data_IF_293274013013
#
_entry.id   IF_293274013013
#
_cell.length_a   1.000
_cell.length_b   1.000
_cell.length_c   1.000
_cell.angle_alpha   90.00
_cell.angle_beta   90.00
_cell.angle_gamma   90.00
#
_symmetry.space_group_name_H-M   'P 1'
#
loop_
_entity.id
_entity.type
_entity.pdbx_description
1 polymer ?
#
# COMPACT_ATOMS: atom_id res chain seq x y z
N UNK A 1 0.37 24.03 2.40
CA UNK A 1 -0.19 23.54 1.76
C UNK A 1 -0.22 21.94 2.11
N UNK A 2 -1.68 21.75 2.08
CA UNK A 2 -2.08 20.48 2.27
C UNK A 2 -1.59 19.36 1.29
N UNK A 3 -0.53 18.23 1.68
CA UNK A 3 0.32 17.59 0.72
C UNK A 3 -1.07 16.49 0.26
N UNK A 4 -2.43 16.16 0.50
CA UNK A 4 -3.58 16.07 -0.38
C UNK A 4 -5.09 16.42 0.43
N UNK A 5 -6.12 15.88 -0.46
CA UNK A 5 -7.38 16.38 0.61
C UNK A 5 -8.56 15.13 0.12
N UNK A 6 -9.33 14.90 0.85
CA UNK A 6 -10.41 13.87 0.64
C UNK A 6 -11.91 14.66 0.36
N UNK A 7 -12.50 14.71 -0.34
CA UNK A 7 -13.63 15.29 -0.05
C UNK A 7 -14.74 14.24 -1.22
N UNK A 8 -15.83 14.33 -0.27
CA UNK A 8 -16.98 13.61 -1.32
C UNK A 8 -17.82 14.74 -1.63
N UNK A 9 -18.58 14.08 -2.87
CA UNK A 9 -19.10 14.88 -3.68
C UNK A 9 -20.19 13.88 -4.35
N UNK A 10 -21.60 13.49 -3.78
CA UNK A 10 -22.33 12.71 -4.22
C UNK A 10 -22.28 11.61 -3.83
N UNK A 11 -22.03 10.57 -4.65
CA UNK A 11 -22.01 9.13 -4.70
C UNK A 11 -20.15 8.73 -4.61
N UNK A 12 -19.60 10.27 -4.96
CA UNK A 12 -18.20 10.25 -5.71
C UNK A 12 -17.13 10.18 -4.16
N UNK A 13 -16.07 9.55 -4.35
CA UNK A 13 -14.99 10.09 -3.35
C UNK A 13 -14.12 10.77 -4.37
N UNK A 14 -13.54 12.26 -4.60
CA UNK A 14 -12.38 12.99 -4.93
C UNK A 14 -11.81 13.01 -3.94
N UNK A 15 -10.35 12.46 -4.22
CA UNK A 15 -8.95 12.51 -3.53
C UNK A 15 -8.08 13.37 -5.02
N UNK A 16 -7.52 14.60 -3.76
CA UNK A 16 -6.65 15.72 -4.56
C UNK A 16 -5.07 15.24 -3.90
N UNK A 17 -4.07 15.23 -4.47
CA UNK A 17 -2.41 15.19 -4.14
C UNK A 17 -1.79 15.96 -4.70
N UNK A 18 -1.01 16.41 -4.16
CA UNK A 18 0.07 17.82 -4.65
C UNK A 18 0.76 16.49 -5.69
N UNK A 19 0.98 16.88 -6.38
CA UNK A 19 2.13 16.15 -7.80
C UNK A 19 3.51 16.35 -7.19
N UNK A 20 4.13 17.12 -6.63
CA UNK A 20 5.60 17.59 -6.34
C UNK A 20 5.75 16.59 -4.46
N UNK A 21 5.02 16.22 -4.04
CA UNK A 21 4.70 14.77 -3.19
C UNK A 21 4.83 13.47 -3.41
N UNK A 22 4.06 13.56 -4.60
CA UNK A 22 3.11 11.95 -4.81
C UNK A 22 3.39 11.64 -6.53
N UNK A 23 4.01 10.41 -6.69
CA UNK A 23 3.89 10.30 -7.83
C UNK A 23 2.83 9.09 -8.52
N UNK A 24 2.50 9.97 -9.76
CA UNK A 24 0.69 9.10 -10.28
C UNK A 24 1.20 8.17 -10.59
N UNK A 25 1.88 7.04 -11.05
CA UNK A 25 2.21 5.96 -11.49
C UNK A 25 1.91 4.69 -9.96
N UNK A 26 2.43 5.52 -8.48
CA UNK A 26 2.73 5.02 -7.36
C UNK A 26 1.06 5.01 -6.91
N UNK A 27 0.22 6.23 -7.28
CA UNK A 27 -0.96 6.52 -6.67
C UNK A 27 -1.58 5.83 -6.97
N UNK A 28 -1.38 5.32 -8.65
CA UNK A 28 -2.73 4.66 -9.60
C UNK A 28 -2.77 2.84 -9.39
N UNK A 29 -1.34 2.77 -9.16
CA UNK A 29 -1.00 1.41 -8.33
C UNK A 29 -1.50 1.02 -7.12
N UNK A 30 -1.65 1.75 -6.47
CA UNK A 30 -2.50 2.03 -4.74
C UNK A 30 -4.04 1.77 -4.98
N UNK A 31 -4.40 2.50 -5.50
CA UNK A 31 -5.60 2.66 -6.03
C UNK A 31 -6.20 1.32 -6.48
N UNK A 32 -5.37 0.64 -7.63
CA UNK A 32 -5.90 -0.63 -8.58
C UNK A 32 -6.14 -1.28 -7.34
N UNK A 33 -5.01 -1.57 -6.36
CA UNK A 33 -4.67 -2.61 -5.42
C UNK A 33 -5.91 -2.69 -4.59
N UNK A 34 -6.19 -1.60 -3.68
CA UNK A 34 -7.86 -1.20 -2.95
C UNK A 34 -9.04 -1.99 -3.90
N UNK A 35 -8.60 -1.12 -5.26
CA UNK A 35 -10.25 -1.87 -5.79
C UNK A 35 -9.90 -3.21 -5.85
N UNK A 36 -8.95 -4.01 -6.43
CA UNK A 36 -9.13 -5.79 -6.19
C UNK A 36 -8.83 -6.05 -5.02
N UNK A 37 -8.45 -5.60 -4.17
CA UNK A 37 -8.53 -5.94 -2.52
C UNK A 37 -10.49 -5.83 -2.50
N UNK A 38 -11.45 -4.89 -3.09
CA UNK A 38 -12.47 -4.42 -3.30
C UNK A 38 -13.42 -5.68 -3.50
N UNK A 39 -12.97 -5.96 -4.94
CA UNK A 39 -13.51 -7.11 -5.67
C UNK A 39 -13.36 -8.29 -5.19
N UNK A 40 -11.71 -8.85 -4.62
CA UNK A 40 -11.94 -10.08 -4.37
C UNK A 40 -12.28 -10.26 -2.68
N UNK A 41 -12.59 -9.34 -2.04
CA UNK A 41 -13.38 -9.44 -1.38
C UNK A 41 -15.25 -9.53 -1.11
N UNK A 42 -14.98 -9.19 -2.84
CA UNK A 42 -16.51 -9.27 -3.36
C UNK A 42 -16.73 -10.81 -3.48
N UNK A 43 -15.56 -11.44 -4.68
CA UNK A 43 -15.79 -12.54 -5.47
C UNK A 43 -15.40 -13.59 -4.89
N UNK A 44 -14.64 -13.83 -3.50
CA UNK A 44 -14.23 -15.07 -3.31
C UNK A 44 -13.52 -15.06 -2.07
N UNK A 45 -14.14 -15.55 -1.14
CA UNK A 45 -12.79 -16.66 0.31
C UNK A 45 -13.14 -15.97 1.45
N UNK A 46 -13.77 -16.39 2.49
CA UNK A 46 -13.93 -17.88 2.94
C UNK A 46 -12.72 -18.71 3.44
N UNK A 47 -12.09 -18.14 4.58
CA UNK A 47 -10.86 -18.69 4.76
C UNK A 47 -9.43 -18.72 4.42
N UNK A 48 -9.54 -18.85 3.05
CA UNK A 48 -8.76 -19.09 1.93
C UNK A 48 -7.55 -18.56 1.86
N UNK A 49 -8.13 -16.85 1.53
CA UNK A 49 -7.11 -15.72 0.98
C UNK A 49 -6.09 -15.10 2.25
N UNK A 50 -6.41 -15.47 3.27
CA UNK A 50 -6.13 -15.21 4.59
C UNK A 50 -4.49 -15.88 4.50
N UNK A 51 -4.71 -17.17 4.17
CA UNK A 51 -3.50 -17.93 4.14
C UNK A 51 -2.38 -17.51 3.08
N UNK A 52 -2.89 -17.28 2.04
CA UNK A 52 -2.37 -16.53 0.50
C UNK A 52 -1.45 -15.09 0.90
N UNK A 53 -2.41 -13.94 2.04
CA UNK A 53 -2.11 -13.01 2.11
C UNK A 53 -0.55 -12.97 3.44
N UNK A 54 -1.12 -14.44 4.26
CA UNK A 54 0.27 -14.48 5.02
C UNK A 54 1.19 -14.80 4.50
N UNK A 55 1.49 -15.63 3.60
CA UNK A 55 2.00 -16.69 2.49
C UNK A 55 2.99 -15.26 1.27
N UNK A 56 2.12 -14.37 1.43
CA UNK A 56 3.07 -13.25 0.55
C UNK A 56 3.58 -12.31 1.09
N UNK A 57 3.17 -12.08 2.29
CA UNK A 57 3.50 -11.31 3.94
C UNK A 57 4.80 -11.96 4.07
N UNK A 58 5.05 -13.32 4.15
CA UNK A 58 6.35 -14.04 4.89
C UNK A 58 7.54 -13.80 3.55
N UNK A 59 6.74 -14.31 2.44
CA UNK A 59 8.13 -14.37 1.39
C UNK A 59 8.29 -13.20 1.08
N UNK A 60 7.76 -11.74 1.15
CA UNK A 60 8.34 -10.23 0.43
C UNK A 60 9.32 -10.06 1.72
N UNK A 61 9.08 -10.71 3.19
CA UNK A 61 9.91 -10.18 4.17
C UNK A 61 11.20 -11.32 4.55
N UNK A 62 10.96 -12.55 3.61
CA UNK A 62 11.98 -13.05 3.74
C UNK A 62 13.37 -12.58 2.49
N UNK A 63 12.11 -11.97 1.36
CA UNK A 63 13.30 -11.29 0.62
C UNK A 63 13.62 -10.04 0.77
N UNK A 64 13.16 -8.94 1.67
CA UNK A 64 13.64 -8.19 2.30
C UNK A 64 14.06 -8.15 3.21
N UNK A 65 14.19 -9.10 4.07
CA UNK A 65 14.52 -8.49 5.69
C UNK A 65 16.17 -8.19 6.09
N UNK A 66 16.97 -8.63 5.08
CA UNK A 66 18.27 -8.31 4.63
C UNK A 66 18.45 -6.47 4.89
N UNK A 67 18.02 -6.36 3.52
CA UNK A 67 18.10 -5.01 3.08
C UNK A 67 17.34 -3.90 4.25
N UNK A 68 16.11 -4.11 4.64
CA UNK A 68 15.34 -3.82 5.76
C UNK A 68 16.13 -3.47 7.13
N UNK A 69 17.00 -4.62 7.58
CA UNK A 69 17.71 -4.42 8.75
C UNK A 69 19.22 -3.65 8.51
N UNK A 70 19.67 -3.62 7.22
CA UNK A 70 21.15 -3.05 7.20
C UNK A 70 20.32 -1.14 7.24
N UNK A 71 19.07 -0.88 6.39
CA UNK A 71 19.04 0.40 6.13
C UNK A 71 18.43 0.58 8.09
N UNK A 72 18.15 0.00 8.80
CA UNK A 72 17.77 0.07 10.24
C UNK A 72 19.15 0.45 11.02
N UNK A 73 20.44 -0.69 10.60
CA UNK A 73 21.43 -0.71 11.62
C UNK A 73 21.85 0.86 11.28
N UNK A 74 22.15 1.57 9.83
CA UNK A 74 22.47 2.45 9.02
C UNK A 74 21.82 4.26 9.88
N UNK A 75 20.74 3.69 10.11
CA UNK A 75 19.82 5.00 11.10
C UNK A 75 20.06 5.14 12.51
N UNK A 76 20.75 3.19 12.80
CA UNK A 76 20.91 4.04 14.36
C UNK A 76 22.53 3.98 14.50
N UNK A 77 23.27 4.00 13.84
CA UNK A 77 24.75 3.87 13.98
C UNK A 77 25.20 5.50 13.82
N UNK A 78 24.28 6.53 13.61
CA UNK A 78 24.93 7.66 13.03
C UNK A 78 24.50 8.50 14.10
N UNK A 79 24.41 8.62 15.39
CA UNK A 79 24.12 9.36 16.65
C UNK A 79 25.57 9.11 17.65
#
# INVERSE_FOLDING_TARGET
MEAFAVKRTGDKIQVTLDAKQFNEDAVVRLLNRLYIEHLAHRVELGEDIEALGAEIKRDWWQQNKARILEKIHEKNGNS
#
